data_IF_829692266590
#
_entry.id   IF_829692266590
#
_cell.length_a   1.000
_cell.length_b   1.000
_cell.length_c   1.000
_cell.angle_alpha   90.00
_cell.angle_beta   90.00
_cell.angle_gamma   90.00
#
_symmetry.space_group_name_H-M   'P 1'
#
loop_
_entity.id
_entity.type
_entity.pdbx_description
1 polymer ?
#
# COMPACT_ATOMS: atom_id res chain seq x y z
N UNK A 1 -23.95 6.09 -8.27
CA UNK A 1 -22.90 7.06 -7.60
C UNK A 1 -21.14 6.47 -8.23
N UNK A 2 -20.80 7.96 -8.23
CA UNK A 2 -19.17 7.96 -8.92
C UNK A 2 -18.24 7.68 -7.56
N UNK A 3 -17.20 6.49 -7.33
CA UNK A 3 -16.96 5.80 -6.58
C UNK A 3 -15.62 6.90 -5.84
N UNK A 4 -15.44 7.33 -4.47
CA UNK A 4 -14.21 7.94 -4.33
C UNK A 4 -13.15 7.09 -4.56
N UNK A 5 -12.37 8.05 -5.62
CA UNK A 5 -10.97 7.38 -5.70
C UNK A 5 -9.66 7.16 -4.64
N UNK A 6 -9.27 5.83 -4.63
CA UNK A 6 -7.92 6.17 -3.89
C UNK A 6 -6.95 5.40 -4.26
N UNK A 7 -5.32 5.83 -3.69
CA UNK A 7 -4.52 5.13 -4.70
C UNK A 7 -3.61 4.62 -3.42
N UNK A 8 -2.67 3.63 -3.69
CA UNK A 8 -1.41 3.17 -2.44
C UNK A 8 -0.29 2.37 -3.55
N UNK A 9 0.00 1.54 -2.22
CA UNK A 9 1.21 0.73 -2.60
C UNK A 9 1.12 -0.11 -1.73
N UNK A 10 1.81 -1.57 -2.11
CA UNK A 10 2.64 -2.41 -1.22
C UNK A 10 4.05 -2.49 -1.30
N UNK A 11 4.76 -1.62 -0.53
CA UNK A 11 5.72 -1.16 -0.15
C UNK A 11 6.72 -2.35 0.37
N UNK A 12 7.61 -2.77 -0.05
CA UNK A 12 8.37 -3.58 -0.27
C UNK A 12 9.62 -3.82 0.21
N UNK A 13 10.50 -4.53 0.84
CA UNK A 13 12.07 -4.66 1.11
C UNK A 13 12.28 -6.24 1.16
N UNK A 14 13.71 -6.56 0.93
CA UNK A 14 14.10 -7.88 1.59
C UNK A 14 15.56 -7.62 2.82
N UNK A 15 15.07 -8.44 3.60
CA UNK A 15 16.11 -7.97 5.02
C UNK A 15 16.44 -9.68 5.50
N UNK A 16 17.65 -9.84 5.70
CA UNK A 16 18.15 -11.17 6.40
C UNK A 16 17.50 -12.20 5.23
N UNK A 17 17.38 -11.70 3.98
CA UNK A 17 16.58 -13.42 2.92
C UNK A 17 15.25 -13.09 3.25
N UNK A 18 14.71 -12.23 3.81
CA UNK A 18 12.88 -12.28 4.05
C UNK A 18 12.33 -11.31 3.71
N UNK A 19 11.31 -11.93 2.32
CA UNK A 19 10.81 -10.61 1.90
C UNK A 19 9.37 -10.10 3.18
N UNK A 20 9.59 -8.51 3.07
CA UNK A 20 8.72 -7.92 4.01
C UNK A 20 8.56 -7.00 3.81
N UNK A 21 6.79 -6.80 3.77
CA UNK A 21 5.61 -5.52 3.54
C UNK A 21 5.95 -4.61 4.34
N UNK A 22 5.34 -3.36 4.16
CA UNK A 22 5.18 -2.33 5.10
C UNK A 22 3.76 -2.14 4.87
N UNK A 23 2.80 -2.56 6.65
CA UNK A 23 1.94 -2.46 7.28
C UNK A 23 1.73 -1.03 7.93
N UNK A 24 0.92 -0.58 7.84
CA UNK A 24 0.20 0.43 8.52
C UNK A 24 -1.47 0.58 9.58
N UNK A 25 -1.18 1.16 11.06
CA UNK A 25 -2.09 0.95 11.02
C UNK A 25 -2.80 1.92 11.71
N UNK A 26 -3.71 2.43 10.95
CA UNK A 26 -4.75 3.72 10.79
C UNK A 26 -5.44 3.69 12.17
N UNK A 27 -5.11 4.94 13.00
CA UNK A 27 -5.22 5.92 13.88
C UNK A 27 -6.27 5.36 14.60
N UNK A 28 -7.46 5.86 13.75
CA UNK A 28 -8.96 6.01 13.80
C UNK A 28 -9.64 4.87 14.11
N UNK A 29 -9.52 3.76 13.12
CA UNK A 29 -10.25 2.55 13.01
C UNK A 29 -9.32 1.38 14.01
N UNK A 30 -8.39 1.49 14.13
CA UNK A 30 -7.16 -0.13 14.74
C UNK A 30 -6.76 -0.61 13.26
N UNK A 31 -7.33 -0.50 12.32
CA UNK A 31 -7.36 -1.75 10.96
C UNK A 31 -5.74 -1.28 10.28
N UNK A 32 -5.18 -2.32 10.47
CA UNK A 32 -4.16 -2.61 9.67
C UNK A 32 -4.40 -2.26 8.22
N UNK A 33 -3.48 -1.60 7.00
CA UNK A 33 -3.09 -1.89 5.93
C UNK A 33 -2.36 -1.52 4.77
N UNK A 34 -1.95 -1.54 4.09
CA UNK A 34 -0.73 -0.79 3.25
C UNK A 34 -1.36 0.27 3.04
N UNK A 35 -0.12 1.46 3.05
CA UNK A 35 -0.11 2.98 2.59
C UNK A 35 -0.99 3.33 1.36
N UNK A 36 -1.92 3.90 1.46
CA UNK A 36 -3.07 4.94 0.75
C UNK A 36 -3.53 5.87 1.02
N UNK A 37 -4.13 6.74 0.09
CA UNK A 37 -5.17 7.65 0.68
C UNK A 37 -5.88 8.29 -0.42
N UNK A 38 -6.62 9.39 -0.35
CA UNK A 38 -7.93 9.75 -1.46
C UNK A 38 -7.22 10.66 -2.78
N UNK A 39 -7.81 9.83 -3.86
CA UNK A 39 -7.19 10.93 -5.22
C UNK A 39 -7.77 12.36 -4.99
N UNK A 40 -6.44 13.61 -5.10
CA UNK A 40 -6.93 14.75 -5.34
C UNK A 40 -7.95 14.79 -6.93
N UNK A 41 -8.60 16.03 -7.20
CA UNK A 41 -9.39 16.32 -8.24
C UNK A 41 -8.06 16.26 -9.38
N UNK A 42 -8.64 15.47 -10.76
CA UNK A 42 -7.80 14.94 -11.79
C UNK A 42 -5.99 14.42 -11.60
N UNK A 43 -5.77 14.33 -10.23
CA UNK A 43 -4.83 13.67 -9.58
C UNK A 43 -4.84 11.82 -10.62
N UNK A 44 -3.80 11.74 -10.90
CA UNK A 44 -3.53 10.37 -11.43
C UNK A 44 -3.78 8.85 -10.55
N UNK A 45 -3.87 7.78 -10.51
CA UNK A 45 -3.41 7.10 -9.52
C UNK A 45 -2.29 6.71 -8.89
N UNK A 46 -1.29 6.77 -9.99
CA UNK A 46 0.04 6.90 -9.44
C UNK A 46 0.83 8.07 -8.77
N UNK A 47 0.47 9.19 -9.43
CA UNK A 47 0.79 10.25 -8.59
C UNK A 47 -0.08 10.61 -6.80
N UNK A 48 -1.56 9.98 -6.85
CA UNK A 48 -2.06 9.99 -5.58
C UNK A 48 -1.04 8.95 -4.84
N UNK A 49 -1.10 7.79 -4.95
CA UNK A 49 -0.15 6.97 -4.22
C UNK A 49 1.13 7.25 -3.71
N UNK A 50 1.81 7.93 -4.63
CA UNK A 50 3.35 8.92 -4.15
C UNK A 50 3.25 9.88 -3.09
N UNK A 51 2.33 10.63 -3.35
CA UNK A 51 1.60 12.07 -2.56
C UNK A 51 1.14 11.06 -0.95
N UNK A 52 0.72 10.03 -1.08
CA UNK A 52 -0.13 9.56 0.20
C UNK A 52 1.07 8.80 1.09
N UNK A 53 2.17 7.90 0.00
CA UNK A 53 3.20 7.09 0.50
C UNK A 53 3.74 7.97 1.39
N UNK A 54 4.27 9.33 0.98
CA UNK A 54 5.07 10.75 1.24
C UNK A 54 4.58 11.18 2.40
N UNK A 55 3.27 11.47 2.01
CA UNK A 55 2.50 11.69 3.40
C UNK A 55 2.55 10.89 4.95
N UNK A 56 2.12 9.57 4.61
CA UNK A 56 1.88 8.55 5.94
C UNK A 56 3.08 8.08 6.22
N UNK A 57 4.40 8.09 5.45
CA UNK A 57 5.52 7.13 5.82
C UNK A 57 6.60 8.10 5.63
N UNK A 58 6.76 8.97 5.02
CA UNK A 58 8.13 9.86 4.53
C UNK A 58 8.63 9.75 3.60
N UNK A 59 8.46 8.37 2.85
CA UNK A 59 9.15 7.84 2.01
C UNK A 59 8.89 8.18 0.50
N UNK A 60 9.78 8.38 -0.03
CA UNK A 60 9.70 9.01 -1.94
C UNK A 60 10.44 7.82 -2.61
N UNK A 61 9.40 7.25 -2.62
CA UNK A 61 9.05 6.45 -4.29
C UNK A 61 9.91 6.70 -5.20
N UNK A 62 11.05 5.86 -6.30
CA UNK A 62 11.52 6.11 -7.14
C UNK A 62 10.91 5.40 -8.30
N UNK A 63 10.11 4.34 -8.36
CA UNK A 63 8.87 3.96 -8.93
C UNK A 63 8.34 2.96 -8.76
N UNK A 64 7.45 2.74 -9.42
CA UNK A 64 6.50 0.97 -9.54
C UNK A 64 6.96 0.44 -10.49
N UNK A 65 6.44 -0.74 -10.00
CA UNK A 65 7.22 -2.33 -11.16
C UNK A 65 6.13 -2.24 -11.84
N UNK A 66 6.95 -2.07 -13.27
CA UNK A 66 5.40 -2.27 -14.16
C UNK A 66 4.77 -3.95 -14.12
N UNK A 67 3.89 -3.89 -14.69
CA UNK A 67 2.99 -4.79 -14.71
C UNK A 67 2.88 -5.89 -13.76
N UNK A 68 2.24 -4.79 -12.84
CA UNK A 68 1.57 -4.68 -11.48
C UNK A 68 0.95 -3.64 -11.11
N UNK A 69 -0.89 -4.01 -11.11
CA UNK A 69 -1.80 -2.99 -10.86
C UNK A 69 -2.91 -3.49 -10.22
N UNK A 70 -3.56 -3.81 -8.97
CA UNK A 70 -4.20 -3.92 -8.77
C UNK A 70 -5.62 -2.85 -8.49
N UNK A 71 -6.96 -3.26 -9.10
CA UNK A 71 -8.03 -2.27 -8.52
C UNK A 71 -8.79 -3.21 -7.22
N UNK A 72 -9.16 -2.33 -5.95
CA UNK A 72 -9.68 -3.27 -5.23
C UNK A 72 -11.08 -2.28 -4.93
N UNK A 73 -12.14 -2.81 -4.58
CA UNK A 73 -13.48 -2.00 -4.59
C UNK A 73 -14.29 -2.24 -3.23
N UNK A 74 -14.35 -1.38 -2.38
CA UNK A 74 -14.79 -1.85 -1.60
C UNK A 74 -16.27 -0.49 -0.95
N UNK A 75 -17.42 -1.11 -0.63
CA UNK A 75 -18.57 -0.33 0.18
C UNK A 75 -18.07 0.03 1.61
N UNK A 76 -18.20 0.90 1.60
CA UNK A 76 -17.65 2.06 2.50
C UNK A 76 -18.87 2.53 3.25
N UNK A 77 -19.33 1.78 4.43
CA UNK A 77 -21.01 1.98 5.03
C UNK A 77 -20.91 3.39 5.83
N UNK A 78 -21.90 3.94 6.45
CA UNK A 78 -21.85 5.53 7.38
C UNK A 78 -21.22 5.60 8.55
N UNK A 79 -21.18 4.63 9.14
CA UNK A 79 -20.76 4.02 10.46
C UNK A 79 -18.87 4.12 10.29
N UNK A 80 -18.37 4.08 9.25
CA UNK A 80 -16.64 4.42 8.97
C UNK A 80 -16.41 5.27 7.83
N UNK A 81 -16.96 6.57 8.03
CA UNK A 81 -16.83 7.72 7.25
C UNK A 81 -15.41 8.52 7.63
N UNK A 82 -14.60 8.86 7.15
CA UNK A 82 -13.83 9.99 7.58
C UNK A 82 -14.19 11.54 7.95
N UNK A 83 -15.31 11.70 6.09
CA UNK A 83 -15.83 12.83 5.71
C UNK A 83 -17.41 13.06 4.83
N UNK A 84 -18.44 13.38 5.43
CA UNK A 84 -19.94 13.31 4.97
C UNK A 84 -20.73 12.23 5.45
N UNK A 85 -21.78 12.81 4.66
CA UNK A 85 -23.21 11.47 4.92
C UNK A 85 -23.55 10.29 3.85
N UNK A 86 -24.43 9.19 4.24
CA UNK A 86 -24.37 8.41 2.99
C UNK A 86 -23.54 6.99 3.23
N UNK A 87 -23.66 5.67 2.31
CA UNK A 87 -23.24 5.01 2.15
C UNK A 87 -22.27 5.24 0.46
N UNK A 88 -21.05 5.30 0.14
CA UNK A 88 -20.16 5.16 -0.58
C UNK A 88 -19.67 3.79 -1.33
N UNK A 89 -19.20 3.54 -2.24
CA UNK A 89 -17.96 3.19 -3.00
C UNK A 89 -17.04 3.24 -3.21
N UNK A 90 -15.72 2.83 -3.14
CA UNK A 90 -14.68 3.38 -2.86
C UNK A 90 -13.48 2.30 -3.81
N UNK A 91 -12.98 3.11 -4.92
CA UNK A 91 -11.65 2.53 -5.47
C UNK A 91 -10.80 2.72 -5.30
N UNK A 92 -9.57 1.37 -4.91
CA UNK A 92 -8.41 1.55 -4.70
C UNK A 92 -7.61 1.12 -5.42
N UNK A 93 -6.69 1.74 -6.02
CA UNK A 93 -5.64 1.49 -7.05
C UNK A 93 -4.39 1.23 -6.08
N UNK A 94 -3.92 -0.08 -6.56
CA UNK A 94 -2.87 -0.66 -5.98
C UNK A 94 -2.12 -1.13 -6.47
N UNK A 95 -0.11 -0.37 -6.42
CA UNK A 95 0.79 -0.46 -7.24
C UNK A 95 1.71 -1.70 -5.99
N UNK A 96 2.79 -1.86 -7.06
CA UNK A 96 4.18 -2.39 -5.76
C UNK A 96 5.25 -1.58 -5.87
N UNK A 97 5.94 -1.23 -5.21
CA UNK A 97 7.19 -0.37 -5.20
C UNK A 97 8.31 -1.08 -3.70
N UNK A 98 9.52 -0.84 -5.01
CA UNK A 98 10.71 -1.00 -3.49
C UNK A 98 10.78 -0.35 -2.53
N UNK A 99 10.75 -0.68 -1.15
CA UNK A 99 10.88 0.69 0.23
C UNK A 99 12.32 1.40 -0.49
N UNK A 100 12.39 2.59 0.14
CA UNK A 100 13.65 3.30 -0.09
C UNK A 100 14.31 2.66 1.39
N UNK A 101 15.82 2.58 1.61
CA UNK A 101 16.52 2.49 2.60
C UNK A 101 16.51 3.46 3.74
N UNK A 102 15.54 4.83 3.72
CA UNK A 102 15.11 5.61 4.29
C UNK A 102 14.53 5.08 5.33
N UNK A 103 14.27 5.75 6.83
CA UNK A 103 13.47 5.14 7.72
C UNK A 103 12.42 5.61 7.64
N UNK A 104 11.39 5.23 7.79
CA UNK A 104 9.60 6.08 8.10
C UNK A 104 9.86 7.23 8.88
N UNK A 105 9.02 8.36 8.37
CA UNK A 105 8.37 9.26 9.16
C UNK A 105 7.30 9.61 9.69
N UNK A 106 6.83 9.46 10.08
CA UNK A 106 5.30 8.81 10.05
C UNK A 106 4.51 10.10 10.28
N UNK A 107 3.29 9.95 9.81
CA UNK A 107 2.87 11.25 9.99
C UNK A 107 1.40 11.05 11.31
N UNK A 108 0.41 12.09 11.57
CA UNK A 108 -0.22 11.99 12.47
C UNK A 108 -1.58 11.01 12.77
N UNK A 109 -1.64 10.39 11.22
CA UNK A 109 -3.01 9.41 11.11
C UNK A 109 -2.61 7.93 11.23
N UNK A 110 -1.17 7.53 11.32
CA UNK A 110 -0.84 6.47 11.72
C UNK A 110 -0.12 6.23 13.26
N UNK A 111 -0.34 5.24 13.86
CA UNK A 111 -0.04 4.90 15.50
C UNK A 111 1.19 3.95 15.39
N UNK A 112 1.24 2.87 14.58
CA UNK A 112 1.90 2.01 14.37
C UNK A 112 2.29 1.71 12.66
N UNK A 113 3.34 1.45 12.58
CA UNK A 113 4.08 0.82 11.43
C UNK A 113 4.99 -0.59 11.53
N UNK A 114 4.62 -2.14 10.83
CA UNK A 114 5.52 -2.67 10.70
C UNK A 114 6.02 -3.22 9.39
N UNK A 115 6.76 -3.65 9.48
CA UNK A 115 7.74 -4.61 8.27
C UNK A 115 7.34 -6.07 8.34
N UNK A 116 6.59 -6.61 7.63
CA UNK A 116 5.71 -8.07 8.00
C UNK A 116 6.14 -8.98 6.72
N UNK A 117 6.43 -10.26 6.89
CA UNK A 117 6.46 -11.34 6.08
C UNK A 117 5.23 -11.76 5.05
N UNK A 118 4.83 -12.08 4.53
CA UNK A 118 3.73 -12.58 3.88
C UNK A 118 2.27 -12.88 4.85
N UNK A 119 3.07 -13.98 5.57
CA UNK A 119 2.43 -15.09 6.88
C UNK A 119 2.07 -13.69 7.84
N UNK A 120 2.96 -13.34 8.75
CA UNK A 120 2.68 -12.12 9.62
C UNK A 120 1.63 -11.28 9.03
N UNK A 121 1.98 -10.50 8.05
CA UNK A 121 1.08 -9.56 7.84
C UNK A 121 -0.27 -9.64 7.28
N UNK A 122 -0.39 -11.07 6.77
CA UNK A 122 -2.22 -11.79 6.83
C UNK A 122 -2.71 -12.22 8.12
N UNK A 123 -1.97 -12.59 9.21
CA UNK A 123 -2.63 -12.42 10.59
C UNK A 123 -3.05 -11.28 10.62
N UNK A 124 -2.37 -10.43 10.56
CA UNK A 124 -2.65 -8.80 10.39
C UNK A 124 -3.96 -8.16 9.85
N UNK A 125 -4.23 -8.33 8.62
CA UNK A 125 -5.04 -7.93 7.64
C UNK A 125 -6.72 -9.05 7.79
N UNK A 126 -7.49 -7.96 8.65
CA UNK A 126 -8.57 -8.69 8.40
C UNK A 126 -9.43 -8.45 7.24
N UNK A 127 -9.59 -8.08 6.61
CA UNK A 127 -9.92 -7.60 5.16
C UNK A 127 -9.30 -9.15 4.15
N UNK A 128 -9.83 -10.12 3.64
CA UNK A 128 -9.55 -11.18 2.80
C UNK A 128 -9.15 -10.43 1.35
N UNK A 129 -9.64 -9.20 1.21
CA UNK A 129 -9.14 -8.37 -0.46
C UNK A 129 -7.39 -8.43 -0.36
N UNK A 130 -7.76 -7.65 1.02
CA UNK A 130 -5.97 -7.26 0.80
C UNK A 130 -5.10 -8.55 1.14
N UNK A 131 -5.83 -9.35 2.06
CA UNK A 131 -4.61 -11.01 2.16
C UNK A 131 -4.27 -11.10 0.50
N UNK A 132 -5.61 -11.80 -0.45
CA UNK A 132 -5.14 -12.02 -1.44
C UNK A 132 -4.22 -10.70 -2.74
N UNK A 133 -4.69 -9.82 -2.44
CA UNK A 133 -3.44 -8.59 -2.94
C UNK A 133 -2.13 -8.76 -2.52
N UNK A 134 -2.22 -8.88 -1.57
CA UNK A 134 -0.31 -9.87 -0.85
C UNK A 134 -0.05 -10.44 -0.95
N UNK A 135 -1.02 -11.69 -1.46
CA UNK A 135 -0.51 -13.50 -2.09
C UNK A 135 -0.12 -13.00 -3.47
N UNK A 136 -1.01 -12.11 -4.15
CA UNK A 136 -0.59 -11.52 -5.55
C UNK A 136 0.91 -10.91 -6.27
N UNK A 137 0.84 -9.82 -4.94
CA UNK A 137 2.13 -8.90 -5.13
C UNK A 137 3.35 -10.08 -4.70
N UNK A 138 3.20 -11.01 -3.72
CA UNK A 138 4.76 -11.86 -3.33
C UNK A 138 4.90 -12.82 -4.32
N UNK A 139 3.72 -13.34 -5.20
CA UNK A 139 3.82 -14.21 -6.07
C UNK A 139 4.58 -13.58 -7.61
N UNK A 140 3.96 -12.44 -8.13
CA UNK A 140 4.45 -11.52 -8.65
C UNK A 140 6.19 -10.96 -8.50
N UNK A 141 6.87 -10.61 -7.42
CA UNK A 141 7.85 -10.12 -7.29
C UNK A 141 8.98 -11.71 -7.63
N UNK A 142 8.50 -13.22 -6.93
CA UNK A 142 9.12 -14.18 -7.24
C UNK A 142 9.14 -13.89 -8.44
N UNK A 143 8.35 -13.79 -9.33
CA UNK A 143 8.34 -14.36 -10.99
C UNK A 143 8.75 -13.70 -11.97
N UNK A 144 9.26 -12.27 -11.26
CA UNK A 144 10.07 -11.20 -11.61
C UNK A 144 11.45 -11.18 -11.36
N UNK A 145 11.65 -12.84 -10.37
CA UNK A 145 13.54 -12.71 -9.69
C UNK A 145 13.72 -11.35 -8.34
N UNK A 146 13.01 -10.76 -7.96
CA UNK A 146 13.19 -9.80 -7.22
C UNK A 146 14.24 -10.46 -6.02
N UNK A 147 15.05 -10.29 -5.56
CA UNK A 147 15.38 -11.06 -4.46
C UNK A 147 16.49 -9.52 -3.67
N UNK A 148 17.30 -10.56 -2.26
CA UNK A 148 17.75 -9.34 -2.09
C UNK A 148 19.00 -8.56 -2.19
N UNK A 149 19.68 -9.14 -3.42
CA UNK A 149 20.71 -8.43 -3.93
C UNK A 149 20.22 -7.48 -5.17
N UNK A 150 19.23 -7.17 -5.72
CA UNK A 150 18.61 -6.66 -7.13
C UNK A 150 18.48 -5.56 -6.93
N UNK A 151 17.41 -4.72 -5.83
CA UNK A 151 17.29 -3.69 -5.91
C UNK A 151 18.14 -2.28 -5.56
N UNK A 152 19.18 -2.46 -5.69
CA UNK A 152 20.20 -1.60 -5.57
C UNK A 152 20.64 -1.18 -6.86
N UNK A 153 20.36 -1.85 -8.39
CA UNK A 153 21.42 -1.74 -9.51
C UNK A 153 20.54 -1.90 -10.56
N UNK A 154 19.34 -2.42 -10.37
CA UNK A 154 18.66 -3.16 -11.79
C UNK A 154 17.37 -1.52 -12.11
N UNK A 155 17.83 -1.02 -13.08
CA UNK A 155 16.84 -0.14 -13.92
C UNK A 155 15.49 -1.24 -14.25
N UNK A 156 14.52 -1.06 -13.38
CA UNK A 156 13.27 -1.37 -13.64
C UNK A 156 12.54 -0.51 -14.88
N UNK A 157 13.08 -0.27 -16.19
CA UNK A 157 12.47 0.75 -17.07
C UNK A 157 11.66 -0.23 -17.85
#
# INVERSE_FOLDING_TARGET
MTPVLAAGALLFRWEEGELLFLLLKNARHGSWGFPKGHAEAGESPETCARREIREETGMEITHFLPGFKEVLHYHVPPATREDGDGDYDKEVHYFVAPAPSSRIQRSKEHRESAWLSIEAAKEKLQIADLRLLLDKAGSFLRSKGVTDGELGDKNWS
#
